data_IF_342335941817
#
_entry.id   IF_342335941817
#
_cell.length_a   1.000
_cell.length_b   1.000
_cell.length_c   1.000
_cell.angle_alpha   90.00
_cell.angle_beta   90.00
_cell.angle_gamma   90.00
#
_symmetry.space_group_name_H-M   'P 1'
#
loop_
_entity.id
_entity.type
_entity.pdbx_description
1 polymer ?
#
# COMPACT_ATOMS: atom_id res chain seq x y z
N UNK A 1 -4.59 -23.26 14.61
CA UNK A 1 -4.65 -22.91 12.92
C UNK A 1 -2.89 -22.22 12.88
N UNK A 2 -2.09 -22.49 11.76
CA UNK A 2 -1.09 -21.63 11.09
C UNK A 2 -1.62 -20.47 10.52
N UNK A 3 -1.30 -19.28 11.20
CA UNK A 3 -1.28 -18.03 9.88
C UNK A 3 -1.39 -18.27 8.66
N UNK A 4 -2.42 -18.21 7.85
CA UNK A 4 -2.03 -18.12 6.26
C UNK A 4 -0.83 -17.10 6.02
N UNK A 5 -0.58 -17.52 5.13
CA UNK A 5 0.92 -16.76 4.43
C UNK A 5 0.47 -15.76 3.32
N UNK A 6 0.97 -14.41 3.34
CA UNK A 6 1.02 -13.92 2.14
C UNK A 6 2.32 -13.69 1.18
N UNK A 7 2.04 -13.74 -0.02
CA UNK A 7 3.37 -13.50 -1.11
C UNK A 7 3.13 -12.20 -1.28
N UNK A 8 3.91 -11.83 -2.30
CA UNK A 8 3.86 -10.67 -3.08
C UNK A 8 2.91 -10.47 -4.07
N UNK A 9 2.64 -11.25 -4.63
CA UNK A 9 1.22 -11.81 -5.95
C UNK A 9 -0.10 -11.26 -5.01
N UNK A 10 0.06 -11.46 -4.19
CA UNK A 10 -1.24 -11.48 -2.79
C UNK A 10 -1.20 -10.08 -2.34
N UNK A 11 0.14 -9.64 -2.09
CA UNK A 11 -0.01 -7.91 -1.54
C UNK A 11 -0.62 -7.20 -3.22
N UNK A 12 0.20 -8.05 -4.34
CA UNK A 12 -0.35 -6.85 -5.59
C UNK A 12 -1.62 -7.30 -5.67
N UNK A 13 -2.64 -8.06 -5.36
CA UNK A 13 -3.77 -8.59 -5.53
C UNK A 13 -4.42 -7.42 -4.69
N UNK A 14 -4.00 -7.57 -3.56
CA UNK A 14 -4.89 -6.67 -2.22
C UNK A 14 -4.62 -5.44 -2.31
N UNK A 15 -3.64 -4.61 -3.26
CA UNK A 15 -3.20 -2.98 -3.65
C UNK A 15 -4.20 -2.86 -4.47
N UNK A 16 -4.28 -3.71 -5.69
CA UNK A 16 -4.83 -3.29 -7.00
C UNK A 16 -6.33 -3.32 -6.38
N UNK A 17 -6.56 -4.32 -5.56
CA UNK A 17 -8.66 -4.19 -4.89
C UNK A 17 -8.56 -3.02 -3.85
N UNK A 18 -7.82 -2.43 -4.02
CA UNK A 18 -8.17 -1.11 -2.98
C UNK A 18 -8.24 0.32 -3.69
N UNK A 19 -9.49 0.59 -3.60
CA UNK A 19 -9.76 1.98 -4.43
C UNK A 19 -8.89 3.53 -4.15
N UNK A 20 -8.61 3.31 -3.06
CA UNK A 20 -7.68 4.25 -2.24
C UNK A 20 -6.11 4.29 -3.17
N UNK A 21 -5.99 3.12 -3.43
CA UNK A 21 -5.00 2.83 -4.09
C UNK A 21 -4.76 3.14 -5.54
N UNK A 22 -6.11 3.10 -6.34
CA UNK A 22 -6.71 3.23 -8.06
C UNK A 22 -5.49 3.90 -8.75
N UNK A 23 -5.04 5.07 -8.20
CA UNK A 23 -4.22 6.40 -8.49
C UNK A 23 -2.84 5.88 -8.55
N UNK A 24 -1.94 5.19 -7.93
CA UNK A 24 -0.81 4.60 -7.53
C UNK A 24 -0.01 3.39 -8.28
N UNK A 25 0.84 3.14 -8.35
CA UNK A 25 1.67 2.25 -8.94
C UNK A 25 1.44 0.62 -8.13
N UNK A 26 0.53 0.29 -8.31
CA UNK A 26 0.37 -1.57 -7.68
C UNK A 26 1.11 -2.48 -8.18
N UNK A 27 1.61 -2.59 -9.75
CA UNK A 27 2.06 -3.80 -9.84
C UNK A 27 3.19 -3.13 -10.97
N UNK A 28 4.83 -3.62 -11.09
CA UNK A 28 4.76 -4.75 -9.87
C UNK A 28 4.94 -4.16 -8.32
N UNK A 29 4.59 -5.34 -7.42
CA UNK A 29 4.42 -5.09 -5.98
C UNK A 29 5.48 -4.56 -5.60
N UNK A 30 5.78 -2.87 -5.15
CA UNK A 30 6.85 -2.47 -4.58
C UNK A 30 6.19 -1.14 -3.54
N UNK A 31 6.57 -1.81 -2.15
CA UNK A 31 5.82 -0.81 -1.04
C UNK A 31 6.40 0.59 -1.07
N UNK A 32 7.89 0.45 -1.24
CA UNK A 32 8.72 1.59 -1.53
C UNK A 32 8.10 2.87 -2.64
N UNK A 33 8.00 1.83 -3.62
CA UNK A 33 7.83 2.82 -5.09
C UNK A 33 6.50 3.32 -4.65
N UNK A 34 5.04 2.38 -3.88
CA UNK A 34 4.18 2.82 -3.88
C UNK A 34 3.98 4.19 -3.17
N UNK A 35 4.72 3.95 -1.73
CA UNK A 35 4.49 4.77 -0.84
C UNK A 35 5.28 6.78 -1.47
N UNK A 36 6.03 6.08 -2.36
CA UNK A 36 6.74 7.43 -3.02
C UNK A 36 5.85 8.33 -3.62
N UNK A 37 5.22 7.03 -4.05
CA UNK A 37 4.02 8.17 -5.41
C UNK A 37 2.95 8.71 -4.29
N UNK A 38 2.50 8.32 -3.21
CA UNK A 38 1.71 8.48 -2.12
C UNK A 38 2.08 9.82 -2.10
N UNK A 39 3.24 10.09 -1.84
CA UNK A 39 4.53 11.05 -1.18
C UNK A 39 4.26 12.26 -2.22
N UNK A 40 4.71 11.52 -3.05
CA UNK A 40 4.14 12.83 -4.47
C UNK A 40 3.69 13.86 -4.32
N UNK A 41 2.12 12.75 -4.39
CA UNK A 41 0.87 13.23 -4.45
C UNK A 41 0.60 14.34 -2.81
N UNK A 42 0.81 14.09 -1.97
CA UNK A 42 1.14 14.94 -0.62
C UNK A 42 1.78 16.35 -0.73
N UNK A 43 2.95 16.05 -1.49
CA UNK A 43 3.73 17.33 -1.69
C UNK A 43 3.13 18.08 -2.56
N UNK A 44 2.36 17.33 -4.05
CA UNK A 44 1.76 18.36 -5.10
C UNK A 44 0.21 18.51 -4.91
N UNK A 45 -0.50 18.60 -3.51
CA UNK A 45 -1.25 18.58 -2.96
C UNK A 45 -1.73 20.60 -3.51
N UNK A 46 -2.96 20.81 -4.19
CA UNK A 46 -3.48 21.83 -3.82
C UNK A 46 -4.70 22.26 -3.32
N UNK A 47 -6.06 21.08 -4.10
CA UNK A 47 -6.77 21.04 -3.54
C UNK A 47 -7.33 20.43 -1.88
N UNK A 48 -8.37 20.21 -1.51
CA UNK A 48 -8.86 19.67 -0.79
C UNK A 48 -9.11 18.41 -0.98
N UNK A 49 -9.36 17.77 -2.34
CA UNK A 49 -9.48 16.29 -2.68
C UNK A 49 -8.30 15.38 -2.63
N UNK A 50 -7.16 16.61 -3.69
CA UNK A 50 -5.72 15.42 -3.28
C UNK A 50 -5.25 15.52 -1.57
N UNK A 51 -6.02 16.53 -1.07
CA UNK A 51 -5.71 16.06 0.44
C UNK A 51 -6.20 14.93 1.29
N UNK A 52 -7.57 14.38 0.82
CA UNK A 52 -8.27 13.33 0.99
C UNK A 52 -8.00 12.39 0.68
N UNK A 53 -7.62 12.45 -0.74
CA UNK A 53 -6.90 11.24 -1.43
C UNK A 53 -5.48 10.94 -0.84
N UNK A 54 -4.76 11.74 -0.70
CA UNK A 54 -3.26 11.37 0.07
C UNK A 54 -3.96 10.33 1.65
N UNK A 55 -4.71 11.71 2.20
CA UNK A 55 -5.01 10.62 3.52
C UNK A 55 -5.52 9.23 3.37
N UNK A 56 -6.43 8.85 2.08
CA UNK A 56 -7.09 8.05 2.33
C UNK A 56 -5.80 6.35 1.78
N UNK A 57 -5.12 6.91 1.14
CA UNK A 57 -4.08 6.10 0.18
C UNK A 57 -3.22 5.76 1.49
N UNK A 58 -2.25 6.67 2.29
CA UNK A 58 -1.43 6.37 3.39
C UNK A 58 -2.19 5.46 4.38
N UNK A 59 -3.79 5.71 4.60
CA UNK A 59 -4.03 4.95 5.69
C UNK A 59 -4.36 3.20 5.04
N UNK A 60 -4.47 3.14 3.64
CA UNK A 60 -4.41 1.95 2.97
C UNK A 60 -3.24 1.87 2.61
N UNK A 61 -1.90 2.19 2.69
CA UNK A 61 -0.46 1.66 2.86
C UNK A 61 -0.31 1.27 4.65
N UNK A 62 -1.21 1.61 5.68
CA UNK A 62 -0.67 1.65 6.83
C UNK A 62 -1.20 0.60 7.08
N UNK A 63 -2.46 -0.33 6.64
CA UNK A 63 -3.04 -1.53 6.64
C UNK A 63 -2.29 -2.71 5.82
N UNK A 64 -2.01 -2.80 4.67
CA UNK A 64 -0.92 -2.80 3.74
C UNK A 64 -0.06 -3.60 5.11
N UNK A 65 0.81 -2.54 5.54
CA UNK A 65 2.15 -2.75 6.44
C UNK A 65 1.98 -3.37 7.35
N UNK A 66 0.65 -3.57 8.13
CA UNK A 66 0.21 -4.61 9.16
C UNK A 66 0.06 -5.73 8.90
N UNK A 67 -0.43 -5.72 7.40
CA UNK A 67 -0.68 -7.01 6.49
C UNK A 67 0.60 -8.03 6.97
N UNK A 68 1.70 -7.01 5.96
CA UNK A 68 2.99 -7.48 5.74
C UNK A 68 3.49 -8.21 6.88
N UNK A 69 3.67 -7.63 8.11
CA UNK A 69 4.12 -7.64 9.65
C UNK A 69 3.31 -8.74 10.06
N UNK A 70 2.37 -9.24 9.51
CA UNK A 70 1.43 -10.34 10.35
C UNK A 70 1.30 -11.68 9.35
N UNK A 71 1.22 -11.58 8.25
CA UNK A 71 1.21 -12.20 7.59
C UNK A 71 2.48 -12.68 6.08
N UNK A 72 3.22 -11.88 6.06
CA UNK A 72 4.46 -12.29 5.37
C UNK A 72 5.85 -12.92 6.43
N UNK A 73 6.35 -14.35 5.97
CA UNK A 73 7.44 -14.61 6.44
C UNK A 73 8.45 -13.59 5.94
N UNK A 74 8.87 -12.90 7.18
CA UNK A 74 10.02 -12.14 6.63
C UNK A 74 11.58 -13.30 7.87
N UNK A 75 11.87 -13.68 6.14
CA UNK A 75 13.57 -14.35 6.37
C UNK A 75 13.84 -13.90 7.70
N UNK A 76 13.78 -13.66 8.91
CA UNK A 76 14.74 -13.77 10.29
C UNK A 76 15.70 -14.55 9.88
N UNK A 77 17.13 -14.07 9.44
CA UNK A 77 18.37 -15.14 8.89
C UNK A 77 18.78 -13.73 10.18
#
# INVERSE_FOLDING_TARGET
MSKPTLTESDLTVIAEGTPALDPFPTHPWSREKLLAAVLDLHLKAKTKADRDAFQQALGAIQVLDALIRLYVKTNDE
#
